data_IF_065304812331
#
_entry.id   IF_065304812331
#
_cell.length_a   1.000
_cell.length_b   1.000
_cell.length_c   1.000
_cell.angle_alpha   90.00
_cell.angle_beta   90.00
_cell.angle_gamma   90.00
#
_symmetry.space_group_name_H-M   'P 1'
#
loop_
_entity.id
_entity.type
_entity.pdbx_description
1 polymer ?
#
# COMPACT_ATOMS: atom_id res chain seq x y z
N UNK A 1 -32.77 -12.99 0.11
CA UNK A 1 -32.43 -11.65 -0.27
C UNK A 1 -32.50 -10.36 0.03
N UNK A 2 -32.59 -10.31 1.10
CA UNK A 2 -33.27 -9.01 2.28
C UNK A 2 -31.87 -8.55 2.73
N UNK A 3 -30.87 -9.76 2.85
CA UNK A 3 -29.92 -9.28 3.77
C UNK A 3 -28.76 -8.87 3.15
N UNK A 4 -28.84 -9.12 2.12
CA UNK A 4 -27.79 -9.11 0.78
C UNK A 4 -27.77 -7.61 0.54
N UNK A 5 -28.77 -6.88 0.58
CA UNK A 5 -29.19 -5.50 0.36
C UNK A 5 -29.13 -4.20 1.40
N UNK A 6 -28.76 -5.24 2.68
CA UNK A 6 -28.31 -4.44 3.80
C UNK A 6 -27.32 -4.08 4.04
N UNK A 7 -26.37 -5.41 4.09
CA UNK A 7 -24.91 -5.14 3.68
C UNK A 7 -24.41 -4.24 2.74
N UNK A 8 -24.67 -3.84 1.67
CA UNK A 8 -24.21 -3.27 0.78
C UNK A 8 -24.78 -1.74 1.25
N UNK A 9 -25.62 -1.51 2.04
CA UNK A 9 -25.98 -0.25 1.89
C UNK A 9 -24.76 0.44 3.57
N UNK A 10 -24.12 -0.22 4.08
CA UNK A 10 -23.55 0.07 5.09
C UNK A 10 -21.93 0.25 4.47
N UNK A 11 -21.41 -0.61 3.99
CA UNK A 11 -20.30 -0.58 3.15
C UNK A 11 -20.26 1.06 2.28
N UNK A 12 -20.87 1.57 1.81
CA UNK A 12 -21.68 2.80 0.86
C UNK A 12 -21.29 4.16 1.51
N UNK A 13 -21.69 3.78 2.98
CA UNK A 13 -21.85 5.12 3.65
C UNK A 13 -20.15 5.62 4.74
N UNK A 14 -19.10 4.47 4.37
CA UNK A 14 -17.56 4.77 5.11
C UNK A 14 -16.87 5.80 4.65
N UNK A 15 -17.09 6.30 2.91
CA UNK A 15 -16.47 6.60 2.67
C UNK A 15 -15.78 8.33 2.69
N UNK A 16 -16.81 8.84 3.31
CA UNK A 16 -17.36 10.13 3.46
C UNK A 16 -16.70 10.99 4.68
N UNK A 17 -15.85 10.50 5.76
CA UNK A 17 -15.50 11.13 6.48
C UNK A 17 -13.89 10.30 7.43
N UNK A 18 -13.09 10.91 6.47
CA UNK A 18 -11.86 11.21 7.03
C UNK A 18 -11.30 12.48 6.23
N UNK A 19 -11.40 13.37 6.81
CA UNK A 19 -9.91 14.47 6.91
C UNK A 19 -10.30 15.65 8.11
N UNK A 20 -9.39 15.58 9.34
CA UNK A 20 -8.95 16.25 10.23
C UNK A 20 -7.74 15.94 11.09
N UNK A 21 -6.52 16.26 10.59
CA UNK A 21 -5.35 16.22 11.82
C UNK A 21 -5.55 16.88 12.40
N UNK A 22 -5.32 16.51 13.98
CA UNK A 22 -4.90 17.38 15.11
C UNK A 22 -4.17 16.30 15.61
N UNK A 23 -2.65 16.82 15.17
CA UNK A 23 -1.19 17.13 16.27
C UNK A 23 -1.91 17.01 17.69
N UNK A 24 -0.81 16.25 18.23
CA UNK A 24 -0.53 16.14 20.05
C UNK A 24 0.96 15.49 20.45
N UNK A 25 1.18 16.66 21.01
CA UNK A 25 2.91 16.33 21.21
C UNK A 25 2.51 15.29 22.88
N UNK A 26 3.43 14.38 23.24
CA UNK A 26 3.81 13.48 24.11
C UNK A 26 3.68 14.29 25.38
N UNK A 27 3.00 14.24 26.37
CA UNK A 27 3.20 14.76 27.90
C UNK A 27 3.83 13.05 28.45
N UNK A 28 4.39 13.67 29.30
CA UNK A 28 5.74 12.87 30.03
C UNK A 28 4.61 11.73 31.13
N UNK A 29 4.86 10.53 31.43
CA UNK A 29 3.86 9.76 32.52
C UNK A 29 4.82 10.07 33.52
N UNK A 30 4.05 10.72 34.72
CA UNK A 30 4.04 10.68 35.78
C UNK A 30 3.29 9.52 36.69
N UNK A 31 3.34 8.88 37.39
CA UNK A 31 3.18 7.90 38.38
C UNK A 31 1.36 7.32 38.42
N UNK A 32 0.98 6.51 37.96
CA UNK A 32 -0.05 5.72 38.36
C UNK A 32 -0.16 5.10 39.48
N UNK A 33 -0.77 5.73 40.76
CA UNK A 33 -0.73 4.38 41.94
C UNK A 33 -1.65 3.24 41.16
N UNK A 34 -1.51 1.96 41.55
CA UNK A 34 -1.85 0.64 41.34
C UNK A 34 -3.47 1.12 41.87
N UNK A 35 -4.41 1.28 41.05
CA UNK A 35 -5.85 0.52 41.22
C UNK A 35 -6.34 -0.39 42.15
N UNK A 36 -7.22 -0.24 42.95
CA UNK A 36 -7.31 -1.34 43.53
C UNK A 36 -7.88 -2.58 42.99
N UNK A 37 -7.48 -3.80 43.42
CA UNK A 37 -8.13 -5.37 42.37
C UNK A 37 -9.45 -5.00 42.52
N UNK A 38 -9.87 -5.58 41.00
CA UNK A 38 -12.09 -5.33 41.40
C UNK A 38 -12.19 -6.43 42.32
N UNK A 39 -13.97 -5.49 43.00
CA UNK A 39 -14.23 -6.31 43.96
C UNK A 39 -14.46 -7.54 43.15
N UNK A 40 -14.89 -8.95 44.30
CA UNK A 40 -14.97 -10.25 43.67
C UNK A 40 -16.18 -9.51 43.33
N UNK A 41 -16.79 -10.12 41.82
CA UNK A 41 -18.26 -10.07 41.35
C UNK A 41 -18.99 -11.20 42.66
N UNK A 42 -20.13 -10.62 43.56
CA UNK A 42 -21.06 -10.55 44.09
C UNK A 42 -22.61 -10.47 43.62
N UNK A 43 -22.64 -10.31 42.04
CA UNK A 43 -23.80 -10.23 41.50
C UNK A 43 -24.47 -11.42 41.81
N UNK A 44 -25.01 -11.79 42.87
CA UNK A 44 -26.24 -12.91 42.90
C UNK A 44 -27.60 -12.87 42.57
N UNK A 45 -27.56 -14.18 41.82
CA UNK A 45 -28.68 -14.56 41.24
C UNK A 45 -29.60 -14.17 42.63
N UNK A 46 -31.31 -14.01 42.61
CA UNK A 46 -32.36 -14.48 43.52
C UNK A 46 -32.06 -15.93 43.22
N UNK A 47 -32.60 -16.10 44.83
CA UNK A 47 -32.69 -17.55 44.64
C UNK A 47 -33.55 -18.24 43.76
N UNK A 48 -34.27 -17.54 42.89
CA UNK A 48 -34.84 -18.48 41.47
C UNK A 48 -33.70 -18.40 40.58
N UNK A 49 -33.25 -17.21 40.65
CA UNK A 49 -32.46 -17.29 39.45
C UNK A 49 -32.85 -16.31 38.46
N UNK A 50 -33.27 -15.49 38.44
CA UNK A 50 -33.75 -14.65 38.14
C UNK A 50 -32.73 -13.58 38.29
N UNK A 51 -32.67 -12.08 37.26
CA UNK A 51 -32.38 -10.82 36.68
C UNK A 51 -33.02 -9.43 36.86
N UNK A 52 -33.15 -8.46 37.35
CA UNK A 52 -33.68 -7.34 37.82
C UNK A 52 -33.06 -6.42 36.49
N UNK A 53 -33.69 -6.37 35.80
CA UNK A 53 -33.23 -4.90 34.85
C UNK A 53 -33.27 -3.37 35.48
N UNK A 54 -31.58 -3.97 36.05
CA UNK A 54 -31.34 -2.41 36.98
C UNK A 54 -29.96 -1.70 36.66
N UNK A 55 -30.02 -1.26 36.97
CA UNK A 55 -27.99 -0.33 37.08
C UNK A 55 -26.79 -1.61 37.41
N UNK A 56 -27.40 -2.00 38.34
CA UNK A 56 -26.56 -3.01 38.76
C UNK A 56 -26.03 -4.45 38.43
N UNK A 57 -27.30 -4.97 37.33
CA UNK A 57 -27.34 -6.06 36.68
C UNK A 57 -26.64 -5.29 35.07
N UNK A 58 -27.27 -4.50 34.67
CA UNK A 58 -27.26 -3.90 33.68
C UNK A 58 -27.03 -2.55 33.56
N UNK A 59 -25.78 -2.25 33.05
CA UNK A 59 -25.26 -0.53 34.09
C UNK A 59 -25.68 0.26 33.04
N UNK A 60 -25.98 0.06 31.82
CA UNK A 60 -26.06 1.13 30.70
C UNK A 60 -27.66 1.03 30.17
N UNK A 61 -28.05 2.75 30.28
CA UNK A 61 -29.54 3.16 30.52
C UNK A 61 -30.20 2.50 29.33
N UNK A 62 -29.62 2.58 28.08
CA UNK A 62 -30.51 2.05 26.72
C UNK A 62 -30.26 0.71 26.02
N UNK A 63 -29.19 0.10 26.59
CA UNK A 63 -29.28 -2.02 26.74
C UNK A 63 -30.40 -1.87 27.88
N UNK A 64 -30.89 -1.20 28.72
CA UNK A 64 -31.50 -2.02 29.83
C UNK A 64 -33.00 -1.39 29.22
N UNK A 65 -33.28 -0.14 28.67
CA UNK A 65 -34.13 0.14 27.45
C UNK A 65 -34.86 -0.98 26.47
N UNK A 66 -33.58 -1.28 26.23
CA UNK A 66 -33.49 -2.33 24.63
C UNK A 66 -34.25 -3.84 25.22
N UNK A 67 -33.90 -4.14 26.88
CA UNK A 67 -34.40 -5.75 27.33
C UNK A 67 -35.40 -5.20 27.81
N UNK A 68 -36.08 -4.43 28.40
CA UNK A 68 -37.33 -4.07 28.78
C UNK A 68 -38.45 -4.14 28.10
N UNK A 69 -37.94 -4.15 26.44
CA UNK A 69 -39.19 -5.00 24.90
C UNK A 69 -39.55 -5.83 25.52
N UNK A 70 -40.98 -6.28 24.77
CA UNK A 70 -42.29 -7.46 25.06
C UNK A 70 -41.41 -9.03 24.79
N UNK A 71 -39.93 -8.51 23.41
CA UNK A 71 -39.44 -9.46 22.58
C UNK A 71 -38.47 -10.20 24.05
N UNK A 72 -38.22 -9.28 25.20
CA UNK A 72 -36.95 -10.27 25.85
C UNK A 72 -37.84 -9.95 27.45
N UNK A 73 -38.24 -9.05 28.04
CA UNK A 73 -38.99 -9.17 29.19
C UNK A 73 -40.35 -9.17 29.00
N UNK A 74 -41.11 -10.43 28.29
CA UNK A 74 -42.71 -10.76 27.96
C UNK A 74 -43.54 -9.88 28.97
N UNK A 75 -43.73 -9.82 30.05
CA UNK A 75 -44.09 -9.91 31.09
C UNK A 75 -44.57 -8.21 31.51
N UNK A 76 -43.33 -7.57 31.20
CA UNK A 76 -42.66 -6.75 31.53
C UNK A 76 -42.83 -5.99 32.62
N UNK A 77 -42.18 -6.81 33.75
CA UNK A 77 -42.37 -6.93 35.20
C UNK A 77 -40.61 -6.15 35.69
N UNK A 78 -39.86 -6.35 35.13
CA UNK A 78 -38.63 -5.74 35.05
C UNK A 78 -37.52 -6.41 35.56
N UNK A 79 -38.01 -7.72 35.25
CA UNK A 79 -37.24 -9.05 36.10
C UNK A 79 -37.20 -9.95 34.66
N UNK A 80 -35.71 -10.28 34.37
CA UNK A 80 -35.51 -11.49 33.46
C UNK A 80 -35.51 -12.72 34.01
N UNK A 81 -37.19 -13.51 34.03
CA UNK A 81 -36.79 -14.77 34.11
C UNK A 81 -35.59 -15.87 34.05
N UNK A 82 -35.30 -16.69 34.32
CA UNK A 82 -34.21 -18.01 33.82
C UNK A 82 -35.50 -18.28 32.44
N UNK A 83 -36.37 -18.46 32.35
CA UNK A 83 -37.13 -18.64 30.82
C UNK A 83 -36.95 -17.82 29.81
N UNK A 84 -37.26 -16.65 30.05
CA UNK A 84 -36.95 -15.62 29.39
C UNK A 84 -35.53 -15.35 29.00
N UNK A 85 -34.57 -15.27 29.51
CA UNK A 85 -33.05 -15.37 29.58
C UNK A 85 -32.53 -16.82 28.07
N UNK A 86 -33.28 -17.83 29.01
CA UNK A 86 -32.65 -18.81 27.90
C UNK A 86 -33.55 -19.03 26.55
N UNK A 87 -34.71 -18.33 26.00
CA UNK A 87 -34.89 -18.21 25.01
C UNK A 87 -34.27 -17.31 24.39
N UNK A 88 -33.85 -16.26 24.70
CA UNK A 88 -33.02 -15.24 23.43
C UNK A 88 -31.85 -15.97 23.14
N UNK A 89 -31.63 -15.63 22.12
CA UNK A 89 -31.01 -16.33 20.64
C UNK A 89 -30.72 -15.01 19.88
N UNK A 90 -30.69 -14.12 20.14
CA UNK A 90 -31.22 -12.42 19.16
C UNK A 90 -30.49 -11.68 20.10
N UNK A 91 -29.97 -10.86 19.60
CA UNK A 91 -30.23 -9.23 20.40
C UNK A 91 -29.01 -8.45 18.96
N UNK A 92 -30.31 -7.83 19.15
CA UNK A 92 -30.05 -6.53 18.05
C UNK A 92 -30.12 -5.01 18.64
N UNK A 93 -28.67 -4.57 18.54
CA UNK A 93 -28.35 -3.78 19.22
C UNK A 93 -27.84 -2.38 18.51
N UNK A 94 -27.58 -2.72 17.09
CA UNK A 94 -26.86 -1.57 16.57
C UNK A 94 -27.62 -0.20 16.43
N UNK A 95 -26.98 0.53 16.13
CA UNK A 95 -27.66 1.84 16.71
C UNK A 95 -28.17 2.46 17.40
N UNK A 96 -28.50 1.44 18.58
CA UNK A 96 -29.31 2.19 19.76
C UNK A 96 -28.73 2.32 20.66
N UNK A 97 -28.46 3.46 20.17
CA UNK A 97 -28.57 4.70 21.49
C UNK A 97 -27.49 5.25 21.91
N UNK A 98 -26.06 5.06 21.70
CA UNK A 98 -24.53 5.06 22.00
C UNK A 98 -24.51 3.84 23.36
N UNK A 99 -24.52 2.96 23.03
CA UNK A 99 -24.78 2.05 24.79
C UNK A 99 -22.85 1.74 24.74
N UNK A 100 -22.48 2.35 25.93
CA UNK A 100 -21.33 2.21 26.25
C UNK A 100 -20.46 0.71 26.91
N UNK A 101 -21.70 0.17 27.63
CA UNK A 101 -21.57 -0.98 28.15
C UNK A 101 -22.50 -2.07 27.78
N UNK A 102 -21.95 -3.66 27.79
CA UNK A 102 -22.70 -4.56 27.73
C UNK A 102 -22.78 -5.45 29.00
N UNK A 103 -22.22 -4.92 30.20
CA UNK A 103 -21.94 -5.79 31.06
C UNK A 103 -23.47 -6.38 31.19
N UNK A 104 -23.73 -7.75 31.61
CA UNK A 104 -24.84 -8.40 31.56
C UNK A 104 -25.60 -9.13 30.26
N UNK A 105 -24.92 -8.80 29.81
CA UNK A 105 -25.04 -9.85 28.33
C UNK A 105 -24.39 -11.17 28.75
N UNK A 106 -23.77 -11.36 29.57
CA UNK A 106 -23.53 -12.93 30.09
C UNK A 106 -24.64 -13.94 30.76
N UNK A 107 -25.85 -13.14 31.04
CA UNK A 107 -27.30 -13.32 31.66
C UNK A 107 -27.82 -14.09 30.37
N UNK A 108 -27.05 -14.06 29.23
CA UNK A 108 -27.76 -14.87 28.25
C UNK A 108 -27.37 -16.22 27.24
N UNK A 109 -27.47 -17.58 28.20
CA UNK A 109 -26.49 -18.66 27.93
C UNK A 109 -26.34 -18.96 26.58
N UNK A 110 -27.83 -18.76 25.67
CA UNK A 110 -28.12 -19.13 24.54
C UNK A 110 -28.23 -18.13 23.96
N UNK A 111 -27.30 -17.35 23.85
CA UNK A 111 -27.30 -16.01 22.81
C UNK A 111 -26.57 -16.66 21.84
N UNK A 112 -26.84 -16.73 20.13
CA UNK A 112 -26.52 -17.18 19.51
C UNK A 112 -26.13 -16.18 18.44
N UNK A 113 -26.78 -14.97 18.21
CA UNK A 113 -26.43 -13.91 17.48
C UNK A 113 -26.61 -12.90 18.28
N UNK A 114 -25.54 -11.93 18.32
CA UNK A 114 -25.38 -10.48 19.03
C UNK A 114 -24.94 -9.26 17.90
N UNK A 115 -25.73 -8.57 17.37
CA UNK A 115 -25.29 -7.32 16.80
C UNK A 115 -25.22 -6.25 17.90
N UNK A 116 -24.08 -5.36 18.27
CA UNK A 116 -24.22 -4.48 18.78
C UNK A 116 -23.04 -3.37 17.73
N UNK A 117 -23.12 -3.38 17.05
CA UNK A 117 -22.75 -2.25 15.96
C UNK A 117 -23.00 -0.77 15.44
N UNK A 118 -22.18 0.08 15.38
CA UNK A 118 -22.37 1.49 15.96
C UNK A 118 -22.38 1.46 17.28
N UNK A 119 -21.71 1.49 18.07
CA UNK A 119 -21.80 1.55 19.47
C UNK A 119 -20.54 2.47 19.95
N UNK A 120 -20.47 2.93 21.22
CA UNK A 120 -19.31 3.78 22.51
C UNK A 120 -18.49 2.59 23.11
N UNK A 121 -18.53 0.66 22.77
CA UNK A 121 -18.12 -0.05 23.59
C UNK A 121 -16.54 0.45 23.90
N UNK A 122 -15.90 0.36 24.61
CA UNK A 122 -14.44 0.23 25.09
C UNK A 122 -13.77 -0.93 25.53
N UNK A 123 -15.00 -1.61 25.77
CA UNK A 123 -14.96 -3.56 26.05
C UNK A 123 -16.06 -4.58 25.41
N UNK A 124 -15.62 -5.58 25.63
CA UNK A 124 -17.10 -6.48 25.30
C UNK A 124 -16.19 -7.73 25.89
N UNK A 125 -16.72 -7.96 26.83
CA UNK A 125 -17.31 -9.56 27.37
C UNK A 125 -18.18 -10.51 26.93
N UNK A 126 -17.77 -11.76 25.95
CA UNK A 126 -18.69 -12.60 25.56
C UNK A 126 -18.49 -14.30 26.24
N UNK A 127 -17.68 -13.93 27.04
CA UNK A 127 -17.08 -15.31 27.58
C UNK A 127 -18.03 -16.45 28.06
N UNK A 128 -19.16 -15.57 28.29
CA UNK A 128 -20.22 -16.19 28.95
C UNK A 128 -21.51 -16.75 27.93
N UNK A 129 -21.08 -16.36 26.70
CA UNK A 129 -22.18 -16.55 25.38
C UNK A 129 -21.39 -17.69 24.54
N UNK A 130 -21.37 -18.94 24.75
CA UNK A 130 -20.25 -19.95 24.08
C UNK A 130 -21.21 -20.25 23.06
N UNK A 131 -22.23 -20.20 23.08
CA UNK A 131 -23.42 -20.16 21.94
C UNK A 131 -23.28 -19.54 20.42
N UNK A 132 -22.43 -18.80 21.08
CA UNK A 132 -22.20 -17.22 19.80
C UNK A 132 -22.13 -18.21 18.40
N UNK A 133 -22.52 -18.25 17.32
CA UNK A 133 -22.41 -18.07 16.24
C UNK A 133 -21.92 -17.10 15.70
N UNK A 134 -22.52 -15.53 15.53
CA UNK A 134 -22.36 -14.66 14.60
C UNK A 134 -22.52 -13.26 15.64
N UNK A 135 -21.31 -12.94 15.42
CA UNK A 135 -20.95 -11.29 16.43
C UNK A 135 -20.51 -10.47 15.51
N UNK A 136 -21.61 -8.91 15.60
CA UNK A 136 -21.17 -8.05 14.84
C UNK A 136 -20.60 -7.16 15.91
N UNK A 137 -19.91 -6.28 16.03
CA UNK A 137 -19.38 -5.43 17.02
C UNK A 137 -18.60 -4.61 16.12
N UNK A 138 -19.02 -4.28 15.05
CA UNK A 138 -18.41 -2.89 14.51
C UNK A 138 -18.61 -1.65 14.64
N UNK A 139 -17.80 -0.92 14.12
CA UNK A 139 -17.58 0.88 14.48
C UNK A 139 -17.65 0.82 15.86
N UNK A 140 -17.00 0.50 16.45
CA UNK A 140 -17.12 0.85 18.32
C UNK A 140 -15.57 0.93 18.54
N UNK A 141 -14.98 1.07 20.00
CA UNK A 141 -13.90 1.68 20.28
C UNK A 141 -13.24 0.36 21.07
N UNK A 142 -13.13 -0.72 19.95
CA UNK A 142 -12.63 -2.07 20.84
C UNK A 142 -11.27 -1.82 21.20
N UNK A 143 -10.54 -1.78 21.76
CA UNK A 143 -8.88 -2.48 22.02
C UNK A 143 -8.49 -3.80 21.92
N UNK A 144 -9.39 -4.38 22.20
CA UNK A 144 -8.97 -6.04 22.45
C UNK A 144 -10.16 -6.75 22.28
N UNK A 145 -10.29 -7.78 22.12
CA UNK A 145 -11.08 -8.85 21.80
C UNK A 145 -11.59 -10.00 22.54
N UNK A 146 -11.18 -10.98 23.10
CA UNK A 146 -11.18 -12.12 24.04
C UNK A 146 -12.63 -13.14 23.20
N UNK A 147 -12.16 -14.28 21.94
CA UNK A 147 -13.21 -15.13 21.78
C UNK A 147 -12.68 -16.69 21.91
N UNK A 148 -11.93 -16.55 22.74
CA UNK A 148 -11.56 -18.16 23.66
C UNK A 148 -12.43 -19.10 23.89
N UNK A 149 -13.76 -18.42 24.17
CA UNK A 149 -14.94 -19.22 24.57
C UNK A 149 -16.00 -19.47 23.65
N UNK A 150 -15.66 -18.53 22.75
CA UNK A 150 -16.98 -18.70 21.43
C UNK A 150 -16.20 -19.32 20.44
N UNK A 151 -16.08 -20.97 21.02
CA UNK A 151 -15.48 -21.91 19.81
C UNK A 151 -16.61 -22.68 18.50
N UNK A 152 -17.90 -22.15 19.07
CA UNK A 152 -18.84 -22.22 17.77
C UNK A 152 -19.04 -20.98 16.58
N UNK A 153 -18.07 -19.70 16.78
CA UNK A 153 -18.54 -18.58 16.23
C UNK A 153 -17.96 -19.28 14.09
N UNK A 154 -19.05 -18.79 13.49
CA UNK A 154 -19.03 -18.64 12.44
C UNK A 154 -18.40 -17.82 11.66
N UNK A 155 -19.12 -16.48 11.82
CA UNK A 155 -19.31 -15.13 11.37
C UNK A 155 -18.97 -13.85 12.71
N UNK A 156 -17.66 -13.46 12.11
CA UNK A 156 -17.26 -12.46 12.81
C UNK A 156 -17.16 -11.14 12.07
N UNK A 157 -17.60 -10.30 12.57
CA UNK A 157 -17.40 -8.33 12.16
C UNK A 157 -17.06 -7.88 13.17
N UNK A 158 -15.95 -6.76 13.56
CA UNK A 158 -15.02 -6.23 14.37
C UNK A 158 -14.64 -5.32 13.72
N UNK A 159 -15.06 -4.80 12.48
CA UNK A 159 -14.27 -3.65 11.47
C UNK A 159 -14.40 -1.99 12.35
N UNK A 160 -13.66 -1.30 12.51
CA UNK A 160 -13.80 -0.22 12.73
C UNK A 160 -13.58 0.19 14.31
N UNK A 161 -12.57 -0.30 14.83
CA UNK A 161 -11.92 -0.63 15.93
C UNK A 161 -10.53 0.05 16.27
N UNK A 162 -10.48 -0.37 17.76
CA UNK A 162 -8.84 -0.31 17.74
C UNK A 162 -7.81 -1.76 18.17
N UNK A 163 -8.19 -2.51 17.33
CA UNK A 163 -7.73 -3.80 17.86
C UNK A 163 -6.50 -3.62 17.51
N UNK A 164 -5.19 -3.99 18.10
CA UNK A 164 -3.65 -3.99 17.87
C UNK A 164 -3.50 -5.78 17.23
N UNK A 165 -4.09 -6.36 17.66
CA UNK A 165 -4.13 -7.64 17.51
C UNK A 165 -5.83 -8.83 17.66
N UNK A 166 -5.36 -9.66 17.30
CA UNK A 166 -7.08 -10.59 17.33
C UNK A 166 -6.61 -12.15 17.11
N UNK A 167 -6.65 -12.91 18.41
CA UNK A 167 -6.41 -14.44 18.08
C UNK A 167 -7.84 -15.14 17.99
N UNK A 168 -7.63 -15.78 17.05
CA UNK A 168 -8.49 -16.68 16.55
C UNK A 168 -8.20 -18.41 16.64
N UNK A 169 -7.53 -18.58 17.39
CA UNK A 169 -7.08 -19.91 17.32
C UNK A 169 -8.16 -20.91 17.87
N UNK A 170 -9.09 -20.02 18.70
CA UNK A 170 -9.98 -21.34 19.16
C UNK A 170 -11.38 -21.04 18.40
N UNK A 171 -11.39 -20.47 17.30
CA UNK A 171 -12.80 -20.24 16.67
C UNK A 171 -12.15 -21.05 15.36
N UNK A 172 -12.60 -22.32 15.35
CA UNK A 172 -12.01 -22.62 13.94
C UNK A 172 -13.18 -23.29 13.29
N UNK A 173 -14.26 -22.55 13.66
CA UNK A 173 -15.54 -23.01 12.83
C UNK A 173 -16.23 -21.54 11.41
N UNK A 174 -15.03 -20.39 12.17
CA UNK A 174 -15.09 -19.42 11.11
C UNK A 174 -15.16 -19.47 9.81
N UNK A 175 -15.97 -19.01 8.71
CA UNK A 175 -16.32 -19.25 7.76
C UNK A 175 -16.25 -17.26 7.02
N UNK A 176 -16.76 -16.80 7.74
CA UNK A 176 -16.79 -15.20 7.64
C UNK A 176 -15.94 -14.03 8.23
N UNK A 177 -15.13 -13.92 7.78
CA UNK A 177 -13.76 -12.23 8.83
C UNK A 177 -13.96 -10.97 8.31
N UNK A 178 -14.79 -10.71 8.89
CA UNK A 178 -14.44 -8.79 8.61
C UNK A 178 -13.95 -7.75 9.51
N UNK A 179 -12.59 -7.56 9.57
CA UNK A 179 -11.92 -7.04 10.51
C UNK A 179 -11.16 -5.71 10.00
N UNK A 180 -11.76 -5.24 9.27
CA UNK A 180 -11.70 -3.70 8.60
C UNK A 180 -11.33 -2.63 9.54
N UNK A 181 -10.25 -1.94 8.81
CA UNK A 181 -10.25 -0.37 9.91
C UNK A 181 -9.81 -0.78 11.31
N UNK A 182 -8.44 -1.62 11.42
CA UNK A 182 -8.02 -2.05 12.54
C UNK A 182 -6.81 -1.32 12.89
N UNK A 183 -6.00 -1.57 13.70
CA UNK A 183 -4.63 -1.58 14.23
C UNK A 183 -4.13 -2.63 13.97
N UNK A 184 -4.01 -3.64 13.36
CA UNK A 184 -3.56 -5.13 12.94
C UNK A 184 -2.27 -5.61 12.46
N UNK A 185 -1.00 -5.51 13.33
CA UNK A 185 0.02 -5.51 12.59
C UNK A 185 0.90 -7.03 11.73
N UNK A 186 -0.43 -8.50 12.38
CA UNK A 186 -0.15 -9.70 12.14
C UNK A 186 -1.68 -10.16 12.21
N UNK A 187 -1.86 -11.06 11.29
CA UNK A 187 -2.82 -11.27 11.87
C UNK A 187 -2.89 -13.47 11.31
N UNK A 188 -3.14 -14.22 12.13
CA UNK A 188 -2.79 -15.67 12.21
C UNK A 188 -4.18 -16.63 12.05
N UNK A 189 -4.52 -16.89 10.82
CA UNK A 189 -5.53 -17.72 10.33
C UNK A 189 -5.18 -19.15 9.94
N UNK A 190 -3.95 -19.77 10.73
CA UNK A 190 -3.84 -20.98 10.53
C UNK A 190 -4.55 -21.98 11.04
N UNK A 191 -5.36 -21.62 12.17
CA UNK A 191 -6.65 -22.68 12.70
C UNK A 191 -7.99 -22.43 12.02
N UNK A 192 -8.27 -21.31 11.01
CA UNK A 192 -9.38 -21.37 10.29
C UNK A 192 -9.85 -21.82 8.92
N UNK A 193 -9.19 -23.02 8.42
CA UNK A 193 -8.93 -23.38 7.59
C UNK A 193 -10.84 -23.58 6.27
N UNK A 194 -11.77 -22.80 7.34
CA UNK A 194 -13.05 -22.82 6.73
C UNK A 194 -13.44 -21.53 5.95
N UNK A 195 -12.70 -20.40 5.84
CA UNK A 195 -12.61 -19.39 5.50
C UNK A 195 -13.14 -19.58 4.41
N UNK A 196 -14.09 -18.73 3.78
CA UNK A 196 -15.03 -18.22 2.62
C UNK A 196 -14.55 -16.65 2.28
N UNK A 197 -14.42 -16.53 3.20
CA UNK A 197 -14.67 -14.00 3.24
C UNK A 197 -13.48 -13.68 4.15
N UNK A 198 -12.54 -13.40 3.65
CA UNK A 198 -12.04 -12.53 4.23
C UNK A 198 -12.03 -10.71 4.16
N UNK A 199 -12.30 -10.05 4.86
CA UNK A 199 -11.92 -8.83 4.77
C UNK A 199 -11.44 -8.31 6.12
N UNK A 200 -9.97 -7.86 5.81
CA UNK A 200 -9.03 -7.36 6.88
C UNK A 200 -8.28 -5.80 6.20
N UNK A 201 -8.92 -5.29 5.76
CA UNK A 201 -8.34 -3.92 4.66
C UNK A 201 -8.06 -3.10 5.70
N UNK A 202 -6.95 -2.08 5.70
CA UNK A 202 -7.30 -0.60 6.56
C UNK A 202 -6.37 -1.28 7.50
N UNK A 203 -5.53 -1.98 7.43
CA UNK A 203 -4.51 -2.40 8.66
C UNK A 203 -3.51 -1.96 8.55
N UNK A 204 -2.44 -2.50 9.35
CA UNK A 204 -0.98 -2.55 9.53
C UNK A 204 -0.34 -3.86 9.05
N UNK A 205 -0.84 -5.09 8.45
CA UNK A 205 -0.29 -6.20 8.09
C UNK A 205 0.76 -5.74 7.00
N UNK A 206 1.99 -6.70 7.41
CA UNK A 206 3.27 -6.71 6.48
C UNK A 206 3.51 -8.29 5.68
N UNK A 207 2.62 -8.79 6.09
CA UNK A 207 2.47 -10.66 5.40
C UNK A 207 0.94 -10.55 5.91
N UNK A 208 0.46 -11.54 5.02
CA UNK A 208 -0.99 -12.38 4.82
C UNK A 208 -0.73 -14.23 4.57
N UNK A 209 -0.98 -14.82 5.12
CA UNK A 209 -1.06 -15.90 4.78
C UNK A 209 -1.93 -16.46 4.29
N UNK A 210 -2.45 -16.50 3.21
CA UNK A 210 -4.12 -17.28 2.79
C UNK A 210 -3.61 -19.09 2.11
N UNK A 211 -2.72 -19.61 2.67
CA UNK A 211 -2.40 -20.93 1.78
C UNK A 211 -3.27 -21.67 2.24
N UNK A 212 -3.91 -21.91 3.36
CA UNK A 212 -4.51 -22.79 3.85
C UNK A 212 -6.02 -22.99 3.79
N UNK A 213 -6.49 -21.93 2.54
CA UNK A 213 -7.83 -21.36 2.58
C UNK A 213 -8.37 -21.65 0.98
N UNK A 214 -8.10 -22.93 0.78
CA UNK A 214 -8.55 -23.25 -0.44
C UNK A 214 -10.04 -23.07 -1.15
N UNK A 215 -10.84 -22.89 0.00
CA UNK A 215 -12.17 -22.35 -0.26
C UNK A 215 -12.49 -20.78 -0.18
N UNK A 216 -11.43 -20.14 -0.25
CA UNK A 216 -11.57 -18.71 0.15
C UNK A 216 -12.29 -17.93 -1.40
N UNK A 217 -13.40 -17.07 -1.21
CA UNK A 217 -14.16 -17.30 -2.60
C UNK A 217 -14.05 -15.44 -2.57
N UNK A 218 -13.58 -14.77 -1.69
CA UNK A 218 -13.49 -13.02 -1.38
C UNK A 218 -12.43 -12.59 -0.32
N UNK A 219 -11.47 -12.03 -0.97
CA UNK A 219 -10.27 -11.57 -0.28
C UNK A 219 -10.40 -10.17 -0.46
N UNK A 220 -10.45 -9.13 0.65
CA UNK A 220 -10.71 -8.09 0.82
C UNK A 220 -9.49 -7.48 1.55
N UNK A 221 -7.94 -7.15 1.11
CA UNK A 221 -6.40 -6.93 2.13
C UNK A 221 -6.23 -5.38 1.15
N UNK A 222 -6.71 -4.28 1.04
CA UNK A 222 -6.65 -3.67 0.68
C UNK A 222 -6.03 -2.60 1.84
N UNK A 223 -5.09 -1.65 1.15
CA UNK A 223 -4.54 -0.11 2.44
C UNK A 223 -4.18 -1.27 3.54
N UNK A 224 -2.60 -2.13 3.08
CA UNK A 224 -2.30 -2.48 4.20
C UNK A 224 -0.66 -2.59 3.45
N UNK A 225 0.53 -3.22 4.63
CA UNK A 225 1.98 -2.77 3.60
C UNK A 225 2.34 -4.11 3.14
N UNK A 226 1.78 -5.04 3.05
CA UNK A 226 1.97 -6.30 2.28
C UNK A 226 2.97 -5.94 0.92
N UNK A 227 4.06 -6.82 1.30
CA UNK A 227 5.26 -6.77 -0.04
C UNK A 227 5.09 -7.91 -0.94
N UNK A 228 4.07 -8.89 -0.96
CA UNK A 228 3.93 -10.34 -1.28
C UNK A 228 2.93 -11.02 -1.19
N UNK A 229 2.14 -11.30 -1.88
CA UNK A 229 1.09 -12.27 -1.49
C UNK A 229 1.20 -13.12 -2.43
N UNK A 230 0.88 -14.72 -1.84
CA UNK A 230 0.43 -15.58 -2.55
C UNK A 230 -1.00 -16.22 -2.72
N UNK A 231 -1.56 -16.45 -3.89
CA UNK A 231 -2.53 -16.79 -4.02
C UNK A 231 -2.73 -18.57 -4.78
N UNK A 232 -1.58 -18.79 -4.99
CA UNK A 232 -1.53 -19.98 -5.80
C UNK A 232 -2.46 -21.20 -5.31
N UNK A 233 -3.16 -21.60 -4.12
CA UNK A 233 -3.96 -22.21 -3.53
C UNK A 233 -5.44 -21.67 -3.27
N UNK A 234 -5.14 -20.30 -3.61
CA UNK A 234 -6.86 -20.06 -3.86
C UNK A 234 -7.69 -19.87 -5.31
N UNK A 235 -8.27 -21.29 -5.58
CA UNK A 235 -8.45 -20.89 -6.97
C UNK A 235 -9.82 -21.44 -7.27
N UNK A 236 -10.58 -21.09 -5.67
CA UNK A 236 -12.10 -20.42 -5.84
C UNK A 236 -12.51 -18.70 -5.86
N UNK A 237 -10.92 -17.89 -6.08
CA UNK A 237 -11.14 -16.32 -5.52
C UNK A 237 -11.82 -16.16 -6.61
N UNK A 238 -13.02 -15.38 -6.01
CA UNK A 238 -13.89 -14.51 -7.19
C UNK A 238 -13.82 -13.25 -7.33
N UNK A 239 -13.29 -12.65 -6.18
CA UNK A 239 -13.01 -10.84 -5.89
C UNK A 239 -11.78 -11.26 -5.33
N UNK A 240 -10.70 -10.33 -5.69
CA UNK A 240 -9.55 -9.81 -4.87
C UNK A 240 -9.85 -8.57 -4.90
N UNK A 241 -9.23 -7.82 -3.84
CA UNK A 241 -9.07 -6.46 -3.44
C UNK A 241 -7.16 -6.65 -2.61
N UNK A 242 -7.00 -6.04 -3.51
CA UNK A 242 -5.41 -5.66 -2.80
C UNK A 242 -4.62 -4.47 -3.22
N UNK A 243 -5.27 -3.40 -3.75
CA UNK A 243 -4.77 -2.33 -3.92
C UNK A 243 -4.27 -1.21 -2.53
N UNK A 244 -3.12 -0.29 -2.63
CA UNK A 244 -2.66 0.52 -1.58
C UNK A 244 -2.15 -0.33 -0.84
N UNK A 245 -0.88 -1.26 -1.35
CA UNK A 245 0.14 -1.90 -0.72
C UNK A 245 1.29 -1.63 -0.91
N UNK A 246 2.34 -2.44 -0.71
CA UNK A 246 3.68 -2.34 -1.49
C UNK A 246 4.26 -3.79 -2.32
N UNK A 247 2.70 -4.16 -2.99
CA UNK A 247 3.53 -5.15 -3.89
C UNK A 247 4.32 -4.57 -4.93
N UNK A 248 5.19 -5.57 -5.09
CA UNK A 248 5.98 -5.45 -6.70
C UNK A 248 5.68 -6.61 -7.86
N UNK A 249 4.23 -7.07 -7.40
CA UNK A 249 4.61 -8.26 -8.29
C UNK A 249 3.19 -8.83 -7.51
N UNK A 250 2.77 -9.91 -8.52
CA UNK A 250 1.41 -10.23 -8.43
C UNK A 250 0.93 -11.97 -9.66
N UNK A 251 0.95 -12.96 -8.84
CA UNK A 251 0.96 -14.18 -9.62
C UNK A 251 -0.65 -14.54 -9.69
N UNK A 252 -1.31 -14.29 -10.67
CA UNK A 252 -3.01 -14.48 -10.58
C UNK A 252 -3.26 -15.95 -12.09
N UNK A 253 -1.85 -16.51 -12.15
CA UNK A 253 -2.03 -17.76 -13.07
C UNK A 253 -3.04 -18.70 -12.84
N UNK A 254 -3.34 -19.26 -10.99
CA UNK A 254 -4.02 -20.19 -10.91
C UNK A 254 -5.32 -19.81 -10.33
N UNK A 255 -5.74 -18.52 -10.30
CA UNK A 255 -6.69 -17.68 -10.24
C UNK A 255 -7.98 -17.58 -11.34
N UNK A 256 -8.13 -18.66 -11.97
CA UNK A 256 -9.08 -18.19 -13.08
C UNK A 256 -10.85 -18.34 -12.96
N UNK A 257 -11.14 -18.48 -11.60
CA UNK A 257 -12.40 -18.36 -11.21
C UNK A 257 -12.39 -16.78 -11.13
N UNK A 258 -11.33 -15.71 -10.72
CA UNK A 258 -11.62 -14.48 -10.84
C UNK A 258 -12.61 -13.69 -11.41
N UNK A 259 -13.09 -12.64 -11.02
CA UNK A 259 -14.14 -11.71 -11.60
C UNK A 259 -13.86 -10.55 -11.55
N UNK A 260 -13.44 -10.55 -10.35
CA UNK A 260 -13.26 -8.73 -10.21
C UNK A 260 -11.91 -8.55 -9.28
N UNK A 261 -11.25 -8.20 -9.69
CA UNK A 261 -9.11 -7.45 -9.51
C UNK A 261 -9.78 -5.61 -9.15
N UNK A 262 -8.65 -5.68 -7.91
CA UNK A 262 -8.55 -4.35 -7.49
C UNK A 262 -7.57 -4.31 -6.81
N UNK A 263 -6.53 -4.18 -8.16
CA UNK A 263 -4.94 -4.15 -7.22
C UNK A 263 -4.33 -2.57 -7.53
N UNK A 264 -4.80 -1.39 -8.07
CA UNK A 264 -3.97 -0.36 -8.32
C UNK A 264 -3.52 0.14 -6.50
N UNK A 265 -2.40 1.35 -6.74
CA UNK A 265 -1.74 1.78 -6.15
C UNK A 265 -0.93 0.75 -5.35
N UNK A 266 -0.41 -0.03 -6.04
CA UNK A 266 0.55 -0.92 -5.00
C UNK A 266 1.76 0.10 -4.94
N UNK A 267 2.84 0.94 -4.37
CA UNK A 267 3.64 1.44 -4.57
C UNK A 267 5.19 1.25 -2.82
N UNK A 268 5.84 0.70 -3.86
CA UNK A 268 7.17 -0.21 -3.22
C UNK A 268 8.28 0.76 -2.74
N UNK A 269 8.60 1.06 -1.70
CA UNK A 269 10.06 1.98 -1.72
C UNK A 269 11.17 0.97 -1.87
N UNK A 270 12.38 1.30 -2.56
CA UNK A 270 13.62 0.77 -2.76
C UNK A 270 14.38 1.62 -2.35
N UNK A 271 15.95 0.85 -2.55
CA UNK A 271 17.06 1.84 -2.54
C UNK A 271 17.76 1.71 -3.53
N UNK A 272 18.23 2.80 -4.12
CA UNK A 272 18.89 2.65 -5.61
C UNK A 272 20.06 3.01 -4.98
N UNK A 273 21.11 2.15 -5.82
CA UNK A 273 22.54 2.71 -5.71
C UNK A 273 22.96 4.27 -6.05
N UNK A 274 24.15 4.62 -6.03
CA UNK A 274 24.80 5.67 -6.13
C UNK A 274 24.85 6.11 -7.61
N UNK A 275 25.28 4.82 -8.46
CA UNK A 275 24.56 4.64 -9.12
C UNK A 275 23.28 4.82 -10.89
N UNK A 276 22.34 4.93 -9.92
CA UNK A 276 20.82 4.13 -10.22
C UNK A 276 20.65 3.15 -10.73
N UNK A 277 21.33 2.00 -9.86
CA UNK A 277 20.64 0.71 -10.27
C UNK A 277 20.34 0.32 -9.23
N UNK A 278 19.72 -0.97 -9.57
CA UNK A 278 18.90 -1.75 -8.54
C UNK A 278 18.58 -3.03 -9.35
N UNK A 279 19.26 -4.02 -8.13
CA UNK A 279 18.92 -5.58 -8.90
C UNK A 279 17.21 -5.86 -8.38
N UNK A 280 16.59 -6.30 -9.33
CA UNK A 280 14.92 -6.67 -9.41
C UNK A 280 15.04 -8.22 -8.86
N UNK A 281 15.98 -9.14 -8.59
CA UNK A 281 15.72 -10.27 -7.86
C UNK A 281 15.89 -9.85 -6.48
N UNK A 282 16.09 -8.82 -5.88
CA UNK A 282 16.22 -8.55 -4.83
C UNK A 282 14.21 -8.52 -4.36
N UNK A 283 13.56 -7.91 -4.90
CA UNK A 283 12.12 -8.01 -4.97
C UNK A 283 11.94 -9.74 -5.28
N UNK A 284 11.02 -9.85 -3.68
CA UNK A 284 10.54 -11.72 -3.59
C UNK A 284 9.44 -11.94 -4.50
N UNK A 285 9.59 -13.12 -5.36
CA UNK A 285 8.45 -13.23 -6.28
C UNK A 285 8.32 -12.34 -7.70
N UNK A 286 8.95 -11.35 -7.71
CA UNK A 286 9.60 -11.09 -9.49
C UNK A 286 9.49 -11.20 -9.76
N UNK A 287 9.46 -11.58 -11.53
CA UNK A 287 10.12 -11.85 -12.83
C UNK A 287 10.08 -10.59 -13.99
N UNK A 288 10.72 -10.36 -13.77
CA UNK A 288 10.94 -9.79 -14.60
C UNK A 288 10.85 -10.06 -16.07
N UNK A 289 10.14 -11.16 -16.94
CA UNK A 289 9.92 -11.16 -17.93
C UNK A 289 8.46 -10.40 -18.29
N UNK A 290 7.62 -10.60 -16.92
CA UNK A 290 6.79 -10.41 -16.51
C UNK A 290 6.22 -8.97 -16.59
N UNK A 291 7.39 -8.04 -16.50
CA UNK A 291 7.66 -6.59 -16.48
C UNK A 291 7.89 -5.88 -17.73
N UNK A 292 7.14 -4.28 -18.11
CA UNK A 292 7.61 -3.74 -19.22
C UNK A 292 6.77 -2.59 -18.85
N UNK A 293 6.81 -1.54 -19.92
CA UNK A 293 5.99 -0.13 -19.84
C UNK A 293 7.00 0.31 -18.85
N UNK A 294 8.54 0.23 -19.11
CA UNK A 294 8.93 1.32 -17.84
C UNK A 294 8.92 2.85 -17.65
N UNK A 295 8.42 3.32 -17.09
CA UNK A 295 8.34 5.15 -17.27
C UNK A 295 9.82 5.76 -16.90
N UNK A 296 9.48 6.68 -16.83
CA UNK A 296 10.55 7.71 -16.92
C UNK A 296 11.81 7.63 -17.59
N UNK A 297 12.00 7.01 -18.75
CA UNK A 297 13.06 6.77 -19.13
C UNK A 297 14.02 5.13 -18.79
N UNK A 298 13.23 4.54 -17.43
CA UNK A 298 14.15 3.36 -16.90
C UNK A 298 14.72 2.58 -17.67
N UNK A 299 15.76 1.92 -17.89
CA UNK A 299 16.01 0.68 -18.97
C UNK A 299 16.28 -1.02 -17.47
N UNK A 300 16.06 -1.58 -17.78
CA UNK A 300 16.12 -3.27 -17.13
C UNK A 300 17.04 -3.72 -18.32
N UNK A 301 18.10 -4.47 -17.80
CA UNK A 301 19.36 -5.54 -18.37
C UNK A 301 19.08 -6.61 -17.19
N UNK A 302 18.90 -7.75 -18.23
CA UNK A 302 18.75 -8.76 -17.24
C UNK A 302 17.76 -8.44 -15.76
N UNK A 303 18.27 -8.72 -14.66
CA UNK A 303 17.71 -8.54 -13.64
C UNK A 303 18.21 -6.78 -12.72
N UNK A 304 19.06 -6.32 -13.97
CA UNK A 304 19.32 -4.40 -13.42
C UNK A 304 18.17 -3.68 -14.03
N UNK A 305 17.73 -2.98 -13.29
CA UNK A 305 17.26 -1.83 -13.27
C UNK A 305 17.85 -0.60 -13.08
N UNK A 306 18.23 0.25 -13.90
CA UNK A 306 18.79 1.44 -14.17
C UNK A 306 18.14 2.70 -14.46
N UNK A 307 17.81 3.32 -13.29
CA UNK A 307 17.07 4.32 -13.35
C UNK A 307 17.63 5.64 -13.16
N UNK A 308 17.32 7.01 -14.47
CA UNK A 308 17.54 8.14 -14.52
C UNK A 308 17.64 9.00 -13.42
N UNK A 309 18.59 9.57 -13.68
CA UNK A 309 19.02 10.93 -12.64
C UNK A 309 17.88 12.09 -12.16
N UNK A 310 17.63 12.56 -10.99
CA UNK A 310 15.93 13.44 -11.13
C UNK A 310 15.28 12.98 -11.35
N UNK A 311 14.95 11.61 -10.99
CA UNK A 311 13.94 10.20 -10.57
C UNK A 311 13.41 10.28 -9.33
N UNK A 312 12.18 10.16 -8.57
CA UNK A 312 12.01 9.48 -7.35
C UNK A 312 10.89 8.70 -7.30
N UNK A 313 10.74 8.52 -8.45
CA UNK A 313 9.74 7.15 -8.93
C UNK A 313 9.70 6.68 -10.20
N UNK A 314 9.14 5.25 -10.39
CA UNK A 314 9.46 4.87 -11.81
C UNK A 314 7.73 3.78 -11.81
N UNK A 315 6.96 4.01 -12.69
CA UNK A 315 6.28 2.84 -12.78
C UNK A 315 6.18 1.74 -13.71
N UNK A 316 5.52 0.57 -13.63
CA UNK A 316 5.75 -0.65 -15.25
C UNK A 316 4.24 -1.24 -14.80
N UNK A 317 4.15 -1.89 -16.33
CA UNK A 317 3.08 -2.91 -16.71
C UNK A 317 3.48 -4.17 -15.95
N UNK A 318 2.94 -4.89 -15.20
CA UNK A 318 3.39 -6.52 -14.95
C UNK A 318 1.92 -7.32 -15.25
N UNK A 319 2.51 -8.58 -16.07
CA UNK A 319 1.26 -9.20 -16.26
C UNK A 319 0.93 -10.44 -15.27
N UNK A 320 -0.14 -10.23 -14.91
CA UNK A 320 -0.61 -11.03 -13.51
C UNK A 320 -1.11 -12.43 -14.01
N UNK A 321 -1.14 -12.71 -15.43
CA UNK A 321 -1.66 -14.02 -15.89
C UNK A 321 -3.62 -13.89 -16.14
N UNK A 322 -3.82 -14.72 -16.83
CA UNK A 322 -4.54 -14.88 -17.39
C UNK A 322 -5.66 -13.76 -17.99
N UNK A 323 -4.51 -13.05 -18.70
CA UNK A 323 -5.09 -12.10 -19.89
C UNK A 323 -5.27 -10.39 -18.33
N UNK A 324 -4.72 -10.47 -17.33
CA UNK A 324 -5.03 -9.45 -16.48
C UNK A 324 -3.57 -8.94 -16.17
N UNK A 325 -3.43 -7.26 -16.32
CA UNK A 325 -1.99 -6.81 -15.94
C UNK A 325 -2.57 -5.40 -15.14
N UNK A 326 -1.27 -5.22 -14.39
CA UNK A 326 -1.38 -3.72 -13.60
C UNK A 326 -0.16 -2.93 -13.78
N UNK A 327 -0.83 -1.81 -12.93
CA UNK A 327 0.36 -1.13 -12.84
C UNK A 327 0.82 -1.12 -11.03
N UNK A 328 2.18 -1.17 -11.77
CA UNK A 328 2.82 -1.22 -9.61
C UNK A 328 4.35 -0.21 -9.96
N UNK A 329 4.53 0.32 -9.16
CA UNK A 329 5.33 1.88 -8.39
C UNK A 329 6.83 1.52 -7.39
N UNK A 330 7.86 1.87 -7.95
CA UNK A 330 8.92 1.37 -7.43
C UNK A 330 9.10 2.82 -7.04
N UNK A 331 9.31 3.32 -5.58
CA UNK A 331 9.73 4.58 -5.04
C UNK A 331 11.14 4.92 -4.23
N UNK A 332 11.85 5.38 -4.64
CA UNK A 332 13.23 5.68 -3.84
C UNK A 332 13.72 7.43 -3.67
N UNK A 333 14.54 7.15 -2.99
CA UNK A 333 15.40 8.72 -3.01
C UNK A 333 16.06 9.21 -4.88
N UNK A 334 16.19 10.65 -4.60
CA UNK A 334 16.27 10.83 -5.58
C UNK A 334 18.11 10.72 -5.75
N UNK A 335 18.12 9.64 -7.08
CA UNK A 335 19.70 9.68 -7.27
C UNK A 335 19.97 10.84 -7.92
N UNK A 336 21.46 11.73 -7.41
CA UNK A 336 21.69 12.57 -7.63
C UNK A 336 22.64 12.54 -8.69
N UNK A 337 23.05 13.36 -9.85
CA UNK A 337 23.71 13.20 -10.41
C UNK A 337 25.36 13.14 -9.88
N UNK A 338 26.58 12.51 -10.05
CA UNK A 338 27.49 12.98 -9.58
C UNK A 338 28.28 14.29 -9.27
N UNK A 339 28.25 14.84 -8.44
CA UNK A 339 29.34 16.34 -8.86
C UNK A 339 30.30 15.84 -9.41
N UNK A 340 30.28 16.24 -10.51
CA UNK A 340 31.94 16.58 -11.54
C UNK A 340 32.79 17.30 -10.60
N UNK A 341 34.10 17.28 -10.65
CA UNK A 341 34.42 17.97 -9.92
C UNK A 341 34.87 19.34 -10.80
N UNK A 342 34.46 20.44 -10.23
CA UNK A 342 35.34 21.76 -10.67
C UNK A 342 36.15 21.62 -11.25
N UNK A 343 35.89 21.83 -12.75
CA UNK A 343 36.90 22.18 -13.72
C UNK A 343 37.38 23.28 -13.33
N UNK A 344 37.58 24.41 -12.42
CA UNK A 344 38.49 25.19 -12.07
C UNK A 344 39.95 25.55 -11.87
N UNK A 345 40.13 23.70 -11.50
CA UNK A 345 41.73 23.37 -11.36
C UNK A 345 42.59 22.43 -12.37
N UNK A 346 42.02 22.71 -13.59
CA UNK A 346 43.22 22.72 -14.78
C UNK A 346 44.35 22.87 -14.53
N UNK A 347 45.47 22.46 -14.27
CA UNK A 347 46.77 22.84 -14.37
C UNK A 347 46.82 23.57 -16.17
N UNK A 348 47.46 24.63 -15.95
CA UNK A 348 47.81 25.25 -17.28
C UNK A 348 48.31 24.64 -18.21
N UNK A 349 48.00 24.35 -19.29
CA UNK A 349 48.78 23.77 -20.32
C UNK A 349 49.98 23.55 -20.87
N UNK A 350 50.69 22.71 -20.69
CA UNK A 350 52.43 22.55 -21.31
C UNK A 350 52.11 21.98 -22.27
N UNK A 351 51.85 22.22 -23.48
CA UNK A 351 52.03 21.28 -24.58
C UNK A 351 52.90 20.18 -24.53
N UNK A 352 52.80 18.99 -24.98
CA UNK A 352 52.69 17.79 -25.18
C UNK A 352 52.01 16.58 -26.17
N UNK A 353 52.24 16.66 -26.84
CA UNK A 353 51.61 15.52 -27.73
C UNK A 353 51.71 13.64 -26.78
N UNK A 354 50.20 12.96 -27.05
CA UNK A 354 50.21 11.65 -27.33
C UNK A 354 49.47 11.03 -25.33
N UNK A 355 48.65 10.79 -25.91
CA UNK A 355 48.22 9.38 -25.39
C UNK A 355 48.19 9.16 -23.92
N UNK A 356 47.47 9.52 -22.98
CA UNK A 356 48.00 9.27 -21.52
C UNK A 356 46.97 8.97 -20.98
N UNK A 357 46.74 7.59 -20.21
CA UNK A 357 46.10 7.16 -19.67
C UNK A 357 45.27 7.98 -18.21
N UNK A 358 44.65 8.26 -17.77
CA UNK A 358 43.91 8.97 -16.72
C UNK A 358 44.24 7.22 -15.96
N UNK A 359 45.33 7.41 -15.06
CA UNK A 359 45.25 6.41 -13.66
C UNK A 359 44.46 6.38 -13.10
N UNK A 360 43.59 4.85 -13.28
CA UNK A 360 42.90 4.56 -12.35
C UNK A 360 43.19 4.39 -10.68
N UNK A 361 42.76 5.42 -10.07
CA UNK A 361 42.07 5.30 -8.62
C UNK A 361 41.21 3.62 -8.45
N UNK A 362 42.00 2.63 -7.52
CA UNK A 362 41.94 1.32 -7.95
C UNK A 362 40.35 0.70 -7.17
N UNK A 363 40.05 -0.46 -7.87
CA UNK A 363 39.30 -1.82 -7.17
C UNK A 363 37.50 -1.45 -7.22
N UNK A 364 37.03 -1.85 -7.37
CA UNK A 364 35.81 -1.60 -7.73
C UNK A 364 34.56 -1.08 -8.63
N UNK A 365 35.27 -0.13 -9.45
CA UNK A 365 34.75 0.98 -10.26
C UNK A 365 34.61 0.64 -11.66
N UNK A 366 35.38 -0.11 -12.17
CA UNK A 366 36.15 -0.91 -13.78
C UNK A 366 34.60 -1.50 -14.00
N UNK A 367 34.41 -2.49 -13.36
CA UNK A 367 33.32 -3.29 -14.19
C UNK A 367 32.00 -2.04 -14.40
N UNK A 368 31.47 -0.88 -13.47
CA UNK A 368 30.34 -0.62 -12.99
C UNK A 368 30.22 0.49 -14.18
N UNK A 369 31.62 1.16 -14.62
CA UNK A 369 31.81 2.09 -15.87
C UNK A 369 31.49 1.63 -16.96
N UNK A 370 32.17 0.27 -17.31
CA UNK A 370 32.54 -0.75 -18.46
C UNK A 370 30.93 -0.85 -18.75
N UNK A 371 30.55 -1.47 -17.79
CA UNK A 371 29.03 -1.60 -18.37
C UNK A 371 27.55 -0.67 -18.91
N UNK A 372 27.98 0.43 -17.84
CA UNK A 372 27.09 1.89 -18.40
C UNK A 372 27.47 2.21 -19.96
N UNK A 373 28.93 2.24 -20.05
CA UNK A 373 29.56 2.67 -21.04
C UNK A 373 29.38 2.01 -22.15
N UNK A 374 29.29 0.47 -22.31
CA UNK A 374 28.53 -0.22 -23.49
C UNK A 374 27.05 -0.21 -23.46
N UNK A 375 26.32 -0.13 -22.58
CA UNK A 375 24.74 -0.17 -22.55
C UNK A 375 24.11 0.94 -23.08
N UNK A 376 24.87 2.34 -22.64
CA UNK A 376 24.46 3.71 -23.46
C UNK A 376 25.08 3.91 -24.88
N UNK A 377 26.09 2.98 -25.02
CA UNK A 377 26.79 2.88 -26.46
C UNK A 377 25.79 2.18 -27.40
N UNK A 378 25.13 1.01 -26.92
CA UNK A 378 24.26 0.06 -27.69
C UNK A 378 22.77 0.58 -27.82
N UNK A 379 22.43 1.18 -27.05
CA UNK A 379 21.22 2.13 -27.03
C UNK A 379 21.52 3.83 -27.98
N UNK A 380 22.58 3.84 -27.76
CA UNK A 380 22.45 5.42 -28.83
C UNK A 380 22.45 4.86 -30.28
N UNK A 381 23.55 3.70 -30.78
CA UNK A 381 23.45 3.04 -31.96
C UNK A 381 22.07 2.80 -32.39
N UNK A 382 21.25 2.50 -31.90
CA UNK A 382 19.78 2.02 -32.30
C UNK A 382 19.16 2.80 -32.05
N UNK A 383 19.22 4.56 -31.51
CA UNK A 383 18.27 5.35 -31.53
C UNK A 383 19.04 7.02 -32.62
N UNK A 384 20.00 6.80 -32.64
CA UNK A 384 20.65 7.67 -33.88
C UNK A 384 20.32 7.36 -34.87
N UNK A 385 20.44 8.07 -36.10
CA UNK A 385 20.56 7.94 -37.70
C UNK A 385 21.69 6.99 -37.56
N UNK A 386 21.90 5.76 -38.97
CA UNK A 386 23.03 5.12 -39.22
C UNK A 386 23.89 6.32 -39.28
N UNK A 387 24.74 5.90 -38.95
CA UNK A 387 26.24 6.69 -39.31
C UNK A 387 26.65 7.86 -38.67
N UNK A 388 25.68 8.03 -37.86
CA UNK A 388 25.80 9.45 -36.60
C UNK A 388 27.13 9.08 -35.66
N UNK A 389 27.97 10.15 -35.41
CA UNK A 389 28.34 10.25 -34.41
C UNK A 389 28.16 10.55 -33.16
N UNK A 390 28.39 9.76 -31.66
CA UNK A 390 27.49 10.06 -30.60
C UNK A 390 28.32 11.21 -30.00
N UNK A 391 27.51 12.41 -29.52
CA UNK A 391 27.85 13.89 -29.56
C UNK A 391 28.19 13.81 -27.97
N UNK A 392 29.38 14.05 -28.22
CA UNK A 392 30.62 14.74 -26.74
C UNK A 392 30.43 15.31 -26.49
N UNK A 393 29.77 16.80 -26.86
CA UNK A 393 29.22 18.00 -26.81
C UNK A 393 28.18 18.83 -27.02
N UNK A 394 27.43 19.39 -26.17
CA UNK A 394 26.37 20.14 -26.22
C UNK A 394 26.14 20.72 -27.66
N UNK A 395 27.13 21.17 -28.07
CA UNK A 395 26.73 22.23 -29.43
C UNK A 395 26.71 20.83 -30.19
N UNK A 396 27.71 19.67 -30.29
CA UNK A 396 27.18 18.68 -31.24
C UNK A 396 26.18 17.74 -30.90
N UNK A 397 25.34 18.08 -29.61
CA UNK A 397 24.31 17.28 -29.71
C UNK A 397 23.31 18.04 -30.16
N UNK A 398 23.57 19.31 -29.76
CA UNK A 398 22.26 20.44 -30.78
C UNK A 398 22.19 20.29 -32.11
N UNK A 399 23.50 20.38 -32.59
CA UNK A 399 23.47 20.04 -34.16
C UNK A 399 23.14 18.92 -34.78
N UNK A 400 23.07 17.55 -33.79
CA UNK A 400 22.66 16.53 -34.21
C UNK A 400 21.03 16.33 -33.95
N UNK A 401 20.42 17.12 -33.52
CA UNK A 401 19.15 17.20 -33.00
C UNK A 401 18.56 18.02 -33.98
N UNK A 402 18.90 18.63 -34.15
CA UNK A 402 18.43 20.43 -35.47
C UNK A 402 18.82 19.17 -36.68
N UNK A 403 19.25 19.13 -36.79
CA UNK A 403 19.74 18.52 -38.38
C UNK A 403 18.78 17.57 -38.75
N UNK A 404 18.43 16.44 -37.46
CA UNK A 404 17.53 15.19 -38.25
C UNK A 404 16.26 16.07 -37.93
N UNK A 405 15.65 17.00 -37.16
CA UNK A 405 14.66 17.83 -37.12
C UNK A 405 14.38 18.20 -38.57
N UNK A 406 15.10 18.69 -39.44
CA UNK A 406 15.19 19.24 -40.52
C UNK A 406 15.56 20.72 -40.82
N UNK A 407 16.37 20.99 -39.75
CA UNK A 407 17.01 22.29 -39.48
C UNK A 407 15.61 23.26 -39.85
N UNK A 408 14.94 23.42 -38.57
CA UNK A 408 13.73 24.55 -38.93
C UNK A 408 14.44 25.76 -37.96
N UNK A 409 14.39 27.02 -38.74
CA UNK A 409 14.67 27.90 -38.15
C UNK A 409 13.66 28.55 -36.93
N UNK A 410 14.99 28.69 -36.27
CA UNK A 410 14.66 29.03 -34.33
C UNK A 410 13.57 30.65 -34.64
N UNK A 411 12.79 30.55 -33.54
CA UNK A 411 11.71 31.93 -33.26
C UNK A 411 12.59 33.30 -33.06
N UNK A 412 13.54 33.24 -32.88
CA UNK A 412 14.51 34.42 -32.01
C UNK A 412 16.01 34.17 -32.77
N UNK A 413 16.31 35.39 -33.00
CA UNK A 413 17.74 35.52 -33.49
C UNK A 413 18.46 34.63 -32.21
N UNK A 414 19.91 33.92 -32.61
CA UNK A 414 20.79 33.20 -31.91
C UNK A 414 21.53 34.50 -31.39
N UNK A 415 21.27 34.49 -29.67
CA UNK A 415 21.97 35.36 -29.39
C UNK A 415 22.89 35.58 -28.23
N UNK A 416 23.48 33.77 -28.34
CA UNK A 416 24.91 33.50 -27.21
C UNK A 416 26.09 34.08 -27.62
N UNK A 417 26.52 34.72 -26.41
CA UNK A 417 27.86 35.16 -26.64
C UNK A 417 29.15 34.09 -26.99
N UNK A 418 29.19 32.69 -26.19
CA UNK A 418 29.78 32.03 -26.19
C UNK A 418 29.71 30.35 -27.43
N UNK A 419 28.87 31.24 -28.45
CA UNK A 419 28.45 30.50 -29.71
C UNK A 419 28.83 31.05 -30.81
N UNK A 420 30.43 30.37 -31.13
CA UNK A 420 30.53 31.05 -33.06
C UNK A 420 30.32 30.66 -33.89
N UNK A 421 30.32 29.02 -33.93
CA UNK A 421 30.00 28.63 -35.15
C UNK A 421 27.96 28.96 -35.86
N UNK A 422 27.87 29.99 -36.95
CA UNK A 422 26.37 30.17 -37.17
C UNK A 422 25.33 28.80 -36.76
N UNK A 423 25.45 27.83 -37.72
CA UNK A 423 24.79 26.54 -37.43
C UNK A 423 24.76 26.10 -36.20
N UNK A 424 25.97 26.17 -35.30
CA UNK A 424 25.52 25.61 -33.80
C UNK A 424 24.46 26.33 -32.73
N UNK A 425 24.98 27.80 -33.59
CA UNK A 425 24.08 29.37 -32.65
C UNK A 425 22.55 28.85 -33.29
N UNK A 426 22.30 28.49 -34.35
CA UNK A 426 20.49 28.13 -34.88
C UNK A 426 20.32 27.23 -33.95
N UNK A 427 21.03 26.14 -33.67
CA UNK A 427 21.27 24.73 -33.06
C UNK A 427 20.50 24.48 -31.98
N UNK A 428 21.29 25.72 -31.43
CA UNK A 428 21.77 25.71 -30.01
C UNK A 428 19.90 26.37 -29.41
N UNK A 429 19.87 27.79 -30.26
CA UNK A 429 18.62 28.29 -29.93
C UNK A 429 17.46 27.76 -30.44
N UNK A 430 17.29 26.89 -31.36
CA UNK A 430 15.90 26.17 -31.44
C UNK A 430 15.91 25.32 -30.60
N UNK A 431 16.89 24.58 -30.19
CA UNK A 431 16.70 23.49 -29.10
C UNK A 431 16.40 24.07 -27.91
N UNK A 432 16.80 25.68 -27.45
CA UNK A 432 16.25 25.60 -25.75
C UNK A 432 15.21 26.37 -25.91
N UNK A 433 14.42 26.46 -26.89
CA UNK A 433 13.22 27.07 -27.72
C UNK A 433 12.10 26.02 -27.50
N UNK A 434 12.43 24.91 -28.22
CA UNK A 434 11.90 23.88 -27.57
C UNK A 434 12.22 23.53 -26.46
N UNK A 435 13.05 23.44 -25.45
CA UNK A 435 12.98 23.44 -24.40
C UNK A 435 13.92 21.74 -24.61
N UNK A 436 14.62 21.57 -25.31
CA UNK A 436 15.46 20.13 -25.55
C UNK A 436 16.68 20.55 -24.35
N UNK A 437 16.95 22.06 -24.28
CA UNK A 437 18.59 22.09 -23.85
C UNK A 437 18.20 23.46 -22.92
N UNK A 438 18.80 23.70 -21.86
CA UNK A 438 18.84 24.33 -20.79
C UNK A 438 19.94 25.84 -21.09
N UNK A 439 20.14 26.71 -20.50
CA UNK A 439 21.15 27.97 -20.65
C UNK A 439 22.09 27.04 -19.21
N UNK A 440 23.05 27.74 -18.94
CA UNK A 440 23.45 27.95 -17.44
C UNK A 440 22.83 28.92 -16.91
N UNK A 441 23.04 29.11 -15.60
CA UNK A 441 22.99 30.28 -14.71
C UNK A 441 23.73 31.78 -14.85
N UNK A 442 24.16 31.65 -15.76
CA UNK A 442 25.07 32.70 -16.56
C UNK A 442 24.37 33.06 -17.65
N UNK A 443 22.96 32.85 -18.30
CA UNK A 443 22.60 32.59 -19.74
C UNK A 443 23.55 31.87 -21.16
N UNK A 444 24.83 31.64 -20.39
CA UNK A 444 25.83 30.86 -21.82
C UNK A 444 25.26 29.28 -22.26
N UNK A 445 25.24 29.08 -23.43
CA UNK A 445 24.78 28.23 -23.82
C UNK A 445 26.29 26.82 -23.43
N UNK A 446 27.23 27.12 -23.17
CA UNK A 446 28.33 26.31 -23.38
C UNK A 446 28.82 25.25 -24.28
N UNK A 447 28.95 25.67 -25.63
CA UNK A 447 28.62 24.31 -26.87
C UNK A 447 29.84 23.77 -26.64
N UNK A 448 31.37 23.45 -26.12
CA UNK A 448 31.82 22.84 -25.84
C UNK A 448 31.83 21.86 -24.16
N UNK A 449 30.84 22.77 -23.55
CA UNK A 449 30.61 21.35 -22.80
C UNK A 449 29.70 20.24 -22.59
N UNK A 450 30.54 19.51 -21.93
CA UNK A 450 30.42 17.81 -22.17
C UNK A 450 29.31 17.35 -22.00
N UNK A 451 28.93 16.77 -22.70
CA UNK A 451 27.44 15.96 -22.81
C UNK A 451 27.61 14.42 -22.37
N UNK A 452 26.45 14.43 -21.19
CA UNK A 452 26.70 12.62 -20.96
C UNK A 452 25.68 11.77 -21.95
N UNK A 453 26.13 10.31 -22.46
CA UNK A 453 25.71 9.78 -23.34
C UNK A 453 23.94 9.74 -22.71
N UNK A 454 23.97 9.29 -21.54
CA UNK A 454 22.64 9.25 -21.16
C UNK A 454 21.73 10.61 -21.39
N UNK A 455 22.17 11.83 -21.20
CA UNK A 455 21.65 13.68 -21.85
C UNK A 455 20.82 13.42 -22.94
N UNK A 456 22.56 12.57 -23.73
CA UNK A 456 21.72 12.34 -25.66
C UNK A 456 20.64 11.81 -25.63
N UNK A 457 20.48 10.63 -25.06
CA UNK A 457 19.02 10.38 -25.17
C UNK A 457 18.28 10.66 -24.47
N UNK A 458 17.92 11.02 -23.54
CA UNK A 458 16.95 11.94 -22.83
C UNK A 458 16.61 12.92 -23.87
N UNK A 459 17.73 13.90 -24.00
CA UNK A 459 17.16 15.00 -25.54
C UNK A 459 17.03 14.40 -26.45
N UNK A 460 17.12 13.02 -26.96
CA UNK A 460 16.67 12.52 -28.49
C UNK A 460 15.41 12.40 -28.48
N UNK A 461 15.18 11.46 -27.09
CA UNK A 461 13.62 11.33 -27.02
C UNK A 461 12.56 12.07 -26.71
N UNK A 462 13.01 13.17 -26.19
CA UNK A 462 12.08 14.32 -25.94
C UNK A 462 11.68 14.95 -27.58
N UNK A 463 13.09 15.09 -28.39
CA UNK A 463 12.96 15.63 -29.46
C UNK A 463 12.33 14.87 -30.94
N UNK A 464 12.25 13.38 -30.66
CA UNK A 464 11.81 12.36 -31.31
C UNK A 464 10.98 11.51 -30.50
N UNK A 465 10.13 11.92 -29.85
CA UNK A 465 8.71 10.57 -29.34
C UNK A 465 9.01 9.88 -30.11
N UNK A 466 8.67 7.87 -29.88
CA UNK A 466 7.98 6.61 -30.53
C UNK A 466 6.65 7.23 -30.47
N UNK A 467 6.13 6.85 -31.61
CA UNK A 467 4.88 6.97 -32.16
C UNK A 467 4.71 5.44 -31.46
#
# INVERSE_FOLDING_TARGET
MKLHKFIRRICAAAVAAALTLSLCTPVLAEGIAALPAPASDTSQLDETGDVPIDPAHFPDENFRKYLGQKAIDDNRDGILSQTERERVKTIFLDNAGNISDLTGIKYFPNLENLNCALNLLTSLDVSNNPALTSLNCNYNQLTSLDLSKNTALDTLCCSGNKLTSLDLSKNTALTSLYCESNQLTSLDLSGNANLTRLSCSSNLLTSLDVSNHTALIYLNCESNQLTGLDLSKNTALTILGCSGNKLTSLDLSQNTALKKLYCSNNQRQITVGETGQFDLSALKGFDVSKASGWSEGAAVDGNILTVPYGVTEISYQYDLGNGNSETFTLTFNEVKEPDLPDDSSAPADTGSTAGGAIAAVAVGGAAVWGGYELVTRVMLHSLLPEGAAIPASRGQLALLVWNTAGRPEPVSTPAFADVAAPDTARAAQWCVEQGLLTLKKDGSFDPDGWTPKFRVIQVWNKAFPKQ
#
